data_IF_190675385670
#
_entry.id   IF_190675385670
#
_cell.length_a   1.000
_cell.length_b   1.000
_cell.length_c   1.000
_cell.angle_alpha   90.00
_cell.angle_beta   90.00
_cell.angle_gamma   90.00
#
_symmetry.space_group_name_H-M   'P 1'
#
loop_
_entity.id
_entity.type
_entity.pdbx_description
1 polymer ?
#
# COMPACT_ATOMS: atom_id res chain seq x y z
N UNK A 1 18.44 -38.48 2.60
CA UNK A 1 18.78 -37.21 2.56
C UNK A 1 17.74 -36.60 1.54
N UNK A 2 16.27 -35.96 2.10
CA UNK A 2 15.20 -35.77 1.02
C UNK A 2 14.21 -34.54 1.85
N UNK A 3 14.40 -34.42 3.25
CA UNK A 3 13.10 -34.31 3.48
C UNK A 3 13.20 -32.50 3.84
N UNK A 4 13.83 -31.72 3.39
CA UNK A 4 14.15 -30.16 3.94
C UNK A 4 13.94 -29.65 2.88
N UNK A 5 14.03 -29.86 1.87
CA UNK A 5 13.51 -28.79 0.67
C UNK A 5 11.26 -28.76 0.72
N UNK A 6 10.92 -28.95 1.06
CA UNK A 6 9.28 -28.83 1.24
C UNK A 6 8.89 -27.51 1.73
N UNK A 7 9.38 -27.34 3.21
CA UNK A 7 8.96 -26.14 4.24
C UNK A 7 9.77 -24.84 4.04
N UNK A 8 10.84 -24.77 3.18
CA UNK A 8 11.09 -23.60 2.90
C UNK A 8 10.14 -23.12 1.37
N UNK A 9 9.92 -23.51 0.58
CA UNK A 9 8.90 -23.52 -0.20
C UNK A 9 7.33 -22.50 0.39
N UNK A 10 6.85 -22.95 1.44
CA UNK A 10 5.55 -22.83 2.26
C UNK A 10 5.71 -21.68 2.86
N UNK A 11 6.74 -21.13 3.51
CA UNK A 11 7.54 -19.97 4.15
C UNK A 11 8.11 -19.15 3.40
N UNK A 12 8.84 -19.37 2.26
CA UNK A 12 8.84 -18.25 1.05
C UNK A 12 7.36 -17.97 0.58
N UNK A 13 6.40 -18.74 0.39
CA UNK A 13 5.17 -18.01 0.08
C UNK A 13 4.48 -17.58 0.57
N UNK A 14 4.89 -17.49 2.05
CA UNK A 14 3.85 -16.76 3.01
C UNK A 14 4.42 -15.30 3.44
N UNK A 15 5.89 -15.60 3.17
CA UNK A 15 6.37 -14.32 3.79
C UNK A 15 6.17 -13.11 2.41
N UNK A 16 5.91 -13.63 1.26
CA UNK A 16 5.98 -12.96 -0.03
C UNK A 16 4.62 -12.12 -0.20
N UNK A 17 3.59 -13.38 0.54
CA UNK A 17 2.25 -13.04 0.55
C UNK A 17 1.77 -11.33 1.38
N UNK A 18 2.80 -11.95 2.47
CA UNK A 18 2.33 -10.72 3.95
C UNK A 18 3.28 -9.83 3.63
N UNK A 19 4.39 -9.52 3.08
CA UNK A 19 4.94 -8.36 2.99
C UNK A 19 3.76 -7.50 1.74
N UNK A 20 3.45 -7.97 0.83
CA UNK A 20 2.46 -6.96 -0.13
C UNK A 20 1.20 -6.74 0.54
N UNK A 21 0.65 -7.08 0.97
CA UNK A 21 -0.55 -7.30 2.13
C UNK A 21 -0.64 -5.99 2.89
N UNK A 22 0.93 -6.71 4.20
CA UNK A 22 0.93 -5.34 5.05
C UNK A 22 1.45 -4.22 4.56
N UNK A 23 2.17 -3.67 3.33
CA UNK A 23 2.52 -2.68 3.14
C UNK A 23 1.40 -1.76 2.59
N UNK A 24 0.32 -2.14 2.15
CA UNK A 24 -1.20 -1.39 1.61
C UNK A 24 -1.53 -0.97 2.74
N UNK A 25 -1.92 -2.12 3.73
CA UNK A 25 -2.52 -1.51 5.23
C UNK A 25 -1.68 -0.69 5.94
N UNK A 26 -0.20 -0.28 5.78
CA UNK A 26 1.00 0.75 7.00
C UNK A 26 0.52 2.09 5.87
N UNK A 27 0.41 1.76 4.34
CA UNK A 27 -0.03 3.17 3.72
C UNK A 27 -1.31 3.98 3.84
N UNK A 28 -2.19 3.02 3.78
CA UNK A 28 -3.74 3.43 4.50
C UNK A 28 -4.01 4.21 5.80
N UNK A 29 -2.80 3.28 6.57
CA UNK A 29 -2.76 4.02 8.27
C UNK A 29 -1.98 5.22 7.87
N UNK A 30 -0.94 5.28 7.38
CA UNK A 30 0.10 6.64 7.11
C UNK A 30 -1.02 7.86 6.73
N UNK A 31 -1.78 7.35 5.55
CA UNK A 31 -1.98 8.42 5.08
C UNK A 31 -3.39 8.53 6.15
N UNK A 32 -4.36 8.11 7.01
CA UNK A 32 -5.45 8.47 7.78
C UNK A 32 -4.40 9.65 8.81
N UNK A 33 -3.46 8.73 9.52
CA UNK A 33 -2.64 9.99 10.62
C UNK A 33 -2.15 11.70 9.37
N UNK A 34 -1.61 11.12 8.43
CA UNK A 34 -1.14 12.74 7.43
C UNK A 34 -2.87 13.62 7.17
N UNK A 35 -3.88 12.93 6.49
CA UNK A 35 -4.79 13.31 6.22
C UNK A 35 -5.69 14.33 7.34
N UNK A 36 -6.16 13.41 8.63
CA UNK A 36 -6.24 14.07 9.81
C UNK A 36 -5.53 15.60 9.96
N UNK A 37 -4.26 15.08 9.85
CA UNK A 37 -3.67 16.20 10.48
C UNK A 37 -3.30 17.44 9.54
N UNK A 38 -4.26 17.46 8.09
CA UNK A 38 -4.37 18.22 7.30
C UNK A 38 -5.68 18.53 6.98
N UNK A 39 -6.29 17.95 7.38
CA UNK A 39 -8.10 17.91 6.57
C UNK A 39 -8.41 19.41 6.81
N UNK A 40 -9.27 20.00 5.77
CA UNK A 40 -9.32 21.18 5.77
C UNK A 40 -10.11 21.86 6.82
N UNK A 41 -11.12 20.95 7.48
CA UNK A 41 -12.07 21.41 8.98
C UNK A 41 -11.29 21.16 9.72
N UNK A 42 -10.24 21.06 10.09
CA UNK A 42 -8.96 21.23 11.21
C UNK A 42 -7.95 22.26 11.16
N UNK A 43 -8.50 23.02 9.80
CA UNK A 43 -7.43 24.31 9.23
C UNK A 43 -6.38 23.98 8.49
N UNK A 44 -6.39 22.64 7.79
CA UNK A 44 -5.44 22.41 6.67
C UNK A 44 -5.73 22.78 5.43
N UNK A 45 -4.37 22.67 4.74
CA UNK A 45 -4.87 22.99 3.21
C UNK A 45 -5.48 21.99 1.82
N UNK A 46 -6.23 22.31 1.51
CA UNK A 46 -7.34 21.69 0.30
C UNK A 46 -6.66 21.19 -0.64
N UNK A 47 -5.31 22.35 -0.95
CA UNK A 47 -4.57 21.31 -1.62
C UNK A 47 -3.27 20.44 -1.51
N UNK A 48 -2.84 20.38 0.13
CA UNK A 48 -2.19 19.59 0.51
C UNK A 48 -2.99 18.15 0.87
N UNK A 49 -4.19 18.29 1.09
CA UNK A 49 -5.40 17.06 1.13
C UNK A 49 -5.15 16.55 0.22
N UNK A 50 -5.29 17.18 -1.17
CA UNK A 50 -5.40 16.61 -2.29
C UNK A 50 -4.37 15.92 -3.04
N UNK A 51 -2.82 16.30 -2.54
CA UNK A 51 -1.27 15.75 -2.70
C UNK A 51 -1.01 14.39 -1.69
N UNK A 52 -2.59 14.27 -0.57
CA UNK A 52 -1.94 13.30 0.24
C UNK A 52 -2.64 12.61 -0.42
N UNK A 53 -4.13 12.47 -1.13
CA UNK A 53 -4.93 11.80 -1.95
C UNK A 53 -4.15 11.14 -3.05
N UNK A 54 -3.50 11.92 -3.91
CA UNK A 54 -2.83 11.64 -4.99
C UNK A 54 -1.00 10.69 -4.43
N UNK A 55 -0.71 10.86 -3.67
CA UNK A 55 0.02 10.07 -3.22
C UNK A 55 -0.19 8.77 -2.39
N UNK A 56 -1.36 8.41 -2.16
CA UNK A 56 -2.25 7.66 -1.18
C UNK A 56 -2.38 6.20 -2.98
N UNK A 57 -2.80 7.05 -3.91
CA UNK A 57 -3.01 6.40 -5.03
C UNK A 57 -2.30 6.00 -5.96
N UNK A 58 -1.50 6.65 -6.03
CA UNK A 58 0.08 5.98 -6.55
C UNK A 58 1.00 4.86 -5.88
N UNK A 59 0.92 5.00 -4.24
CA UNK A 59 1.78 4.21 -3.56
C UNK A 59 0.65 2.59 -2.93
N UNK A 60 -0.82 3.08 -3.23
CA UNK A 60 -1.77 1.68 -3.32
C UNK A 60 -1.91 0.64 -4.79
N UNK A 61 -1.09 1.73 -5.62
CA UNK A 61 -0.66 0.76 -6.89
C UNK A 61 -1.77 -0.16 -7.14
N UNK A 62 -2.96 0.56 -7.53
CA UNK A 62 -3.39 0.31 -8.94
C UNK A 62 -2.15 1.50 -9.60
N UNK A 63 -0.71 0.99 -10.03
CA UNK A 63 0.03 1.53 -11.44
C UNK A 63 -1.38 0.98 -12.39
N UNK A 64 -1.81 2.06 -12.72
CA UNK A 64 -2.55 2.01 -14.06
C UNK A 64 -1.92 0.83 -14.87
N UNK A 65 -2.31 -0.60 -15.15
CA UNK A 65 -2.06 -1.26 -15.80
C UNK A 65 -2.73 -0.66 -17.20
N UNK A 66 -2.57 0.59 -17.37
CA UNK A 66 -2.49 0.87 -19.07
C UNK A 66 -2.07 -0.48 -19.85
N UNK A 67 -2.61 -1.68 -19.44
CA UNK A 67 -2.59 -2.76 -20.53
C UNK A 67 -4.01 -2.26 -21.16
N UNK A 68 -4.51 -1.55 -20.93
CA UNK A 68 -5.91 -1.43 -22.09
C UNK A 68 -6.05 -1.80 -23.53
N UNK A 69 -5.67 -2.97 -24.11
CA UNK A 69 -6.11 -3.57 -24.77
C UNK A 69 -7.08 -3.00 -25.91
N UNK A 70 -7.73 -2.03 -26.35
CA UNK A 70 -8.35 -1.72 -27.10
C UNK A 70 -7.98 -0.56 -28.02
#
# INVERSE_FOLDING_TARGET
MMTKAVEEECINSKIGTWKEGAAAEKVREAHRRVMVANHPDAGGSHYLASKINEAKDVMLGKTKNTGSAF
#
